data_IF_811957481180
#
_entry.id   IF_811957481180
#
_cell.length_a   1.000
_cell.length_b   1.000
_cell.length_c   1.000
_cell.angle_alpha   90.00
_cell.angle_beta   90.00
_cell.angle_gamma   90.00
#
_symmetry.space_group_name_H-M   'P 1'
#
loop_
_entity.id
_entity.type
_entity.pdbx_description
1 polymer ?
#
# COMPACT_ATOMS: atom_id res chain seq x y z
N UNK A 1 13.58 15.03 -0.77
CA UNK A 1 13.38 14.56 -2.08
C UNK A 1 12.82 15.42 -3.51
N UNK A 2 13.29 15.28 -4.54
CA UNK A 2 12.30 15.78 -5.51
C UNK A 2 11.58 14.80 -6.21
N UNK A 3 10.22 15.19 -7.25
CA UNK A 3 8.75 14.76 -7.55
C UNK A 3 9.21 13.34 -8.17
N UNK A 4 10.44 13.70 -9.21
CA UNK A 4 10.62 12.23 -9.88
C UNK A 4 10.98 11.43 -9.56
N UNK A 5 12.07 11.79 -8.57
CA UNK A 5 12.81 10.78 -7.73
C UNK A 5 12.12 9.89 -6.92
N UNK A 6 11.30 10.40 -6.60
CA UNK A 6 9.77 10.09 -5.32
C UNK A 6 8.59 8.93 -6.35
N UNK A 7 8.91 9.60 -7.62
CA UNK A 7 7.67 8.52 -8.80
C UNK A 7 8.71 7.43 -9.03
N UNK A 8 9.90 7.27 -8.95
CA UNK A 8 10.84 6.41 -9.15
C UNK A 8 10.87 5.49 -8.27
N UNK A 9 10.89 5.78 -6.97
CA UNK A 9 10.99 5.10 -5.61
C UNK A 9 9.79 4.00 -5.21
N UNK A 10 8.50 5.13 -5.67
CA UNK A 10 6.93 4.12 -5.40
C UNK A 10 7.35 2.65 -6.29
N UNK A 11 8.03 3.29 -8.04
CA UNK A 11 7.01 2.52 -8.93
C UNK A 11 8.66 1.15 -8.64
N UNK A 12 9.38 1.13 -8.02
CA UNK A 12 10.77 0.06 -8.17
C UNK A 12 10.00 -0.90 -6.62
N UNK A 13 8.88 -0.10 -5.73
CA UNK A 13 8.30 -1.13 -4.61
C UNK A 13 7.23 -1.33 -5.06
N UNK A 14 6.42 -1.17 -5.75
CA UNK A 14 5.62 -1.81 -6.93
C UNK A 14 5.83 -2.81 -7.53
N UNK A 15 7.22 -2.64 -8.11
CA UNK A 15 7.32 -3.89 -8.78
C UNK A 15 7.96 -5.11 -7.87
N UNK A 16 8.70 -4.58 -6.69
CA UNK A 16 9.69 -5.76 -5.75
C UNK A 16 7.99 -6.17 -4.61
N UNK A 17 6.98 -5.39 -4.65
CA UNK A 17 5.81 -6.01 -3.92
C UNK A 17 4.49 -6.94 -5.07
N UNK A 18 5.07 -6.69 -6.11
CA UNK A 18 4.32 -7.42 -7.18
C UNK A 18 4.88 -8.76 -7.26
N UNK A 19 6.21 -8.69 -7.85
CA UNK A 19 7.25 -9.88 -7.42
C UNK A 19 6.98 -11.03 -6.42
N UNK A 20 7.18 -10.10 -5.25
CA UNK A 20 6.46 -11.07 -3.97
C UNK A 20 5.19 -11.49 -3.82
N UNK A 21 3.84 -10.93 -4.47
CA UNK A 21 2.81 -11.57 -4.35
C UNK A 21 2.71 -13.21 -5.96
N UNK A 22 3.40 -12.54 -6.23
CA UNK A 22 4.20 -13.77 -7.72
C UNK A 22 4.42 -15.10 -7.13
N UNK A 23 5.57 -14.86 -6.24
CA UNK A 23 6.04 -16.12 -5.47
C UNK A 23 4.87 -16.42 -4.61
N UNK A 24 4.48 -15.70 -3.91
CA UNK A 24 3.16 -16.44 -2.94
C UNK A 24 2.00 -16.95 -3.69
N UNK A 25 1.70 -16.35 -4.91
CA UNK A 25 0.74 -17.43 -6.20
C UNK A 25 1.39 -18.46 -6.69
N UNK A 26 2.45 -18.68 -6.67
CA UNK A 26 3.30 -20.16 -7.35
C UNK A 26 2.49 -20.32 -9.05
N UNK A 27 2.56 -19.20 -9.26
CA UNK A 27 2.22 -19.65 -10.98
C UNK A 27 0.31 -19.53 -11.11
N UNK A 28 -0.43 -19.12 -10.06
CA UNK A 28 -1.63 -19.09 -10.10
C UNK A 28 -1.96 -17.56 -10.20
N UNK A 29 -3.55 -17.38 -10.27
CA UNK A 29 -3.69 -15.87 -10.22
C UNK A 29 -4.40 -15.11 -9.24
N UNK A 30 -4.68 -14.38 -8.71
CA UNK A 30 -5.02 -13.90 -7.19
C UNK A 30 -6.41 -14.08 -7.25
N UNK A 31 -7.06 -14.27 -8.93
CA UNK A 31 -8.52 -14.69 -8.51
C UNK A 31 -8.87 -16.36 -8.21
N UNK A 32 -7.95 -16.96 -8.67
CA UNK A 32 -7.83 -18.63 -8.45
C UNK A 32 -7.75 -18.39 -6.87
N UNK A 33 -6.84 -18.02 -6.35
CA UNK A 33 -6.49 -17.99 -5.02
C UNK A 33 -7.73 -17.82 -4.20
N UNK A 34 -7.76 -16.70 -4.44
CA UNK A 34 -9.66 -16.37 -4.23
C UNK A 34 -10.47 -16.83 -4.24
N UNK A 35 -10.99 -17.60 -5.31
CA UNK A 35 -12.07 -18.85 -5.56
C UNK A 35 -11.53 -19.52 -4.71
N UNK A 36 -10.33 -19.97 -4.11
CA UNK A 36 -10.40 -21.52 -3.50
C UNK A 36 -10.21 -21.17 -2.51
N UNK A 37 -10.07 -19.94 -1.50
CA UNK A 37 -9.92 -19.51 -0.35
C UNK A 37 -8.69 -19.62 0.46
N UNK A 38 -7.72 -19.79 0.01
CA UNK A 38 -6.03 -19.95 -0.02
C UNK A 38 -5.76 -18.84 0.18
N UNK A 39 -6.38 -17.78 0.49
CA UNK A 39 -5.26 -16.19 0.79
C UNK A 39 -4.95 -16.01 1.94
N UNK A 40 -3.34 -16.42 1.97
CA UNK A 40 -2.66 -15.78 3.09
C UNK A 40 -2.58 -14.45 3.76
N UNK A 41 -2.06 -14.04 5.29
CA UNK A 41 -2.12 -12.96 5.77
C UNK A 41 -1.18 -12.62 4.68
N UNK A 42 -0.12 -13.27 4.14
CA UNK A 42 0.93 -12.32 4.00
C UNK A 42 0.84 -11.92 2.18
N UNK A 43 -0.41 -12.92 1.63
CA UNK A 43 -0.92 -12.17 0.27
C UNK A 43 -1.57 -11.08 0.30
N UNK A 44 -2.51 -10.84 1.66
CA UNK A 44 -3.74 -9.27 1.86
C UNK A 44 -2.41 -9.07 2.10
N UNK A 45 -1.52 -9.05 2.84
CA UNK A 45 -0.62 -7.86 3.57
C UNK A 45 0.15 -7.12 1.94
N UNK A 46 0.57 -7.70 1.01
CA UNK A 46 1.09 -7.50 -0.11
C UNK A 46 0.18 -6.56 -1.27
N UNK A 47 -1.10 -7.33 -0.98
CA UNK A 47 -2.04 -6.41 -1.77
C UNK A 47 -2.67 -4.93 -1.12
N UNK A 48 -2.30 -5.04 0.53
CA UNK A 48 -3.01 -3.97 0.97
C UNK A 48 -1.75 -2.58 0.41
N UNK A 49 -0.05 -3.39 0.56
CA UNK A 49 0.82 -2.69 -0.16
C UNK A 49 0.85 -2.02 -0.92
N UNK A 50 0.27 -2.78 -2.19
CA UNK A 50 -0.14 -2.55 -3.68
C UNK A 50 -0.98 -1.47 -3.61
N UNK A 51 -2.15 -1.62 -3.22
CA UNK A 51 -3.23 -0.51 -3.45
C UNK A 51 -2.19 0.89 -2.97
N UNK A 52 -1.86 1.19 -1.79
CA UNK A 52 -1.74 2.13 -1.17
C UNK A 52 -0.73 2.65 -2.13
N UNK A 53 0.68 2.06 -2.43
CA UNK A 53 1.33 2.46 -3.45
C UNK A 53 0.99 3.32 -4.94
N UNK A 54 -0.31 2.39 -5.69
CA UNK A 54 -0.73 2.54 -6.13
C UNK A 54 -1.55 4.34 -6.12
N UNK A 55 -1.99 4.26 -5.23
CA UNK A 55 -2.64 4.87 -4.87
C UNK A 55 -2.00 6.62 -4.93
N UNK A 56 -0.72 6.56 -4.04
CA UNK A 56 0.06 7.65 -3.80
C UNK A 56 0.96 7.94 -5.23
N UNK A 57 1.25 6.69 -6.22
CA UNK A 57 1.55 7.26 -7.63
C UNK A 57 0.45 7.85 -8.07
N UNK A 58 -1.09 7.62 -8.17
CA UNK A 58 -1.91 8.11 -8.89
C UNK A 58 -1.70 10.15 -8.21
N UNK A 59 -2.01 10.30 -7.13
CA UNK A 59 -2.00 11.33 -6.67
C UNK A 59 -1.22 12.18 -6.84
N UNK A 60 0.33 11.18 -6.86
CA UNK A 60 1.69 12.26 -7.29
C UNK A 60 1.65 13.09 -8.34
N UNK A 61 0.61 12.05 -9.19
CA UNK A 61 1.11 12.10 -11.17
C UNK A 61 -0.11 13.40 -11.30
N UNK A 62 -1.31 13.00 -10.35
CA UNK A 62 -2.11 14.03 -10.65
C UNK A 62 -2.48 15.66 -10.05
N UNK A 63 -1.08 15.65 -9.06
CA UNK A 63 -0.88 17.21 -8.46
C UNK A 63 -0.08 17.84 -9.91
N UNK A 64 -0.56 18.74 -10.03
CA UNK A 64 0.11 19.50 -11.25
C UNK A 64 0.64 20.51 -10.71
N UNK A 65 1.92 20.24 -10.77
CA UNK A 65 3.07 21.26 -9.85
C UNK A 65 2.91 21.17 -8.12
N UNK A 66 2.86 20.63 -7.62
CA UNK A 66 2.33 20.56 -5.74
C UNK A 66 4.14 21.04 -5.51
N UNK A 67 3.54 22.19 -4.83
CA UNK A 67 4.71 23.00 -3.58
C UNK A 67 5.32 21.06 -3.06
N UNK A 68 6.85 20.72 -2.36
CA UNK A 68 6.67 20.08 -1.58
C UNK A 68 5.42 20.09 -0.69
N UNK A 69 5.28 20.61 0.30
CA UNK A 69 4.43 20.99 1.42
C UNK A 69 3.03 20.18 0.41
N UNK A 70 2.90 20.31 -0.20
CA UNK A 70 0.90 20.03 -0.82
C UNK A 70 1.22 18.47 -1.27
N UNK A 71 2.38 18.09 -1.42
CA UNK A 71 2.45 16.16 -1.96
C UNK A 71 2.58 15.48 -0.41
N UNK A 72 3.21 16.27 0.79
CA UNK A 72 3.10 16.21 1.77
C UNK A 72 1.84 15.50 2.17
N UNK A 73 1.34 16.55 1.76
CA UNK A 73 -0.19 16.33 3.09
C UNK A 73 -1.19 15.55 2.61
N UNK A 74 -1.02 15.37 1.08
CA UNK A 74 -2.02 14.57 0.68
C UNK A 74 -1.26 12.76 0.83
N UNK A 75 0.21 12.54 1.06
CA UNK A 75 0.53 11.22 1.61
C UNK A 75 0.44 11.12 3.24
N UNK A 76 0.53 12.10 3.72
CA UNK A 76 -0.27 12.46 5.51
C UNK A 76 -1.30 11.89 5.34
N UNK A 77 -2.56 12.43 4.11
CA UNK A 77 -3.73 11.93 4.40
C UNK A 77 -4.02 10.77 4.08
N UNK A 78 -3.52 10.01 3.20
CA UNK A 78 -3.60 8.78 2.61
C UNK A 78 -2.76 7.68 3.82
N UNK A 79 -2.01 8.48 4.68
CA UNK A 79 -1.36 7.43 5.86
C UNK A 79 -2.32 7.12 6.83
N UNK A 80 -2.80 8.56 7.39
CA UNK A 80 -4.39 8.77 8.25
C UNK A 80 -5.55 7.70 8.04
N UNK A 81 -5.23 7.68 6.58
CA UNK A 81 -7.00 6.72 6.15
C UNK A 81 -6.68 5.50 6.62
N UNK A 82 -5.29 4.82 5.93
CA UNK A 82 -5.13 3.26 6.35
C UNK A 82 -4.71 3.10 8.08
N UNK A 83 -4.60 3.95 8.41
CA UNK A 83 -4.31 3.50 9.78
C UNK A 83 -5.45 3.52 10.52
N UNK A 84 -6.08 4.49 10.10
CA UNK A 84 -7.66 4.35 10.82
C UNK A 84 -8.24 3.23 10.52
N UNK A 85 -8.40 2.64 8.88
CA UNK A 85 -9.12 1.20 8.74
C UNK A 85 -8.05 0.42 8.96
N UNK A 86 -7.10 0.31 9.36
CA UNK A 86 -6.30 -1.00 10.48
C UNK A 86 -6.93 -0.78 11.54
N UNK A 87 -7.07 0.54 12.73
CA UNK A 87 -7.67 0.37 13.93
C UNK A 87 -8.90 0.11 13.91
N UNK A 88 -9.74 0.57 12.72
CA UNK A 88 -11.07 0.06 12.74
C UNK A 88 -11.19 -1.62 12.95
N UNK A 89 -10.64 -2.24 11.77
CA UNK A 89 -10.60 -3.54 11.93
C UNK A 89 -9.97 -4.52 13.20
N UNK A 90 -8.51 -3.87 13.97
CA UNK A 90 -8.76 -4.41 14.91
C UNK A 90 -8.94 -3.97 16.50
N UNK A 91 -10.01 -2.98 16.19
CA UNK A 91 -11.14 -3.03 17.28
C UNK A 91 -12.89 -3.78 16.86
N UNK A 92 -12.80 -4.40 16.27
CA UNK A 92 -14.00 -5.25 15.97
C UNK A 92 -13.86 -6.40 16.83
N UNK A 93 -14.92 -6.56 17.43
CA UNK A 93 -15.45 -7.99 18.31
C UNK A 93 -15.15 -9.14 17.31
N UNK A 94 -15.31 -9.08 16.24
CA UNK A 94 -14.72 -10.79 15.13
C UNK A 94 -13.80 -10.17 14.48
N UNK A 95 -12.41 -10.12 14.66
CA UNK A 95 -11.50 -9.87 13.75
C UNK A 95 -11.73 -10.16 12.20
N UNK A 96 -11.16 -9.81 11.67
CA UNK A 96 -11.04 -10.72 10.05
C UNK A 96 -9.45 -10.08 10.12
N UNK A 97 -8.72 -11.40 10.30
CA UNK A 97 -7.25 -11.54 10.11
C UNK A 97 -7.09 -11.06 8.44
N UNK A 98 -7.46 -11.22 7.67
CA UNK A 98 -7.05 -11.13 6.17
C UNK A 98 -7.50 -9.37 5.66
N UNK A 99 -8.61 -8.96 6.68
CA UNK A 99 -8.59 -7.45 6.31
C UNK A 99 -7.81 -6.17 7.69
N UNK A 100 -7.27 -7.32 8.61
CA UNK A 100 -6.05 -6.49 9.39
C UNK A 100 -4.86 -6.66 8.53
N UNK A 101 -4.56 -7.59 8.45
CA UNK A 101 -3.07 -7.95 6.95
C UNK A 101 -3.65 -7.00 6.14
N UNK A 102 -4.17 -6.66 5.11
CA UNK A 102 -4.38 -5.70 4.30
C UNK A 102 -4.35 -4.69 4.36
N UNK A 103 -4.68 -4.20 5.72
CA UNK A 103 -4.85 -2.37 6.28
C UNK A 103 -3.47 -2.54 6.34
N UNK A 104 -2.59 -3.70 7.26
CA UNK A 104 -1.53 -3.46 7.54
C UNK A 104 -0.18 -2.98 6.41
N UNK A 105 -1.27 -3.76 5.60
CA UNK A 105 0.09 -3.65 4.05
C UNK A 105 -0.28 -2.01 3.73
N UNK A 106 -1.00 -1.39 3.75
CA UNK A 106 -1.09 0.05 3.30
C UNK A 106 -1.03 0.90 4.21
N UNK A 107 -1.10 0.84 5.15
CA UNK A 107 -0.09 1.62 6.51
C UNK A 107 1.14 1.78 6.62
N UNK A 108 1.99 0.27 6.46
CA UNK A 108 3.11 0.54 6.18
C UNK A 108 3.71 0.90 4.77
N UNK A 109 3.34 0.44 3.84
CA UNK A 109 3.30 1.25 2.70
C UNK A 109 3.51 2.69 2.64
N UNK A 110 2.47 3.60 3.15
CA UNK A 110 2.58 4.33 2.98
C UNK A 110 3.52 5.64 4.17
N UNK A 111 3.39 4.80 5.29
CA UNK A 111 4.76 5.09 6.46
C UNK A 111 6.26 4.99 5.66
N UNK A 112 6.11 3.54 4.70
CA UNK A 112 7.83 3.38 4.18
C UNK A 112 7.52 5.04 2.89
N UNK A 113 6.90 5.57 2.23
CA UNK A 113 6.56 6.82 1.25
C UNK A 113 6.74 7.50 1.93
N UNK A 114 6.17 8.02 2.86
CA UNK A 114 6.20 9.08 4.23
C UNK A 114 7.97 9.40 4.42
N UNK A 115 8.58 8.23 5.02
CA UNK A 115 10.28 8.30 5.48
C UNK A 115 11.19 8.05 4.15
N UNK A 116 10.80 8.00 2.99
CA UNK A 116 11.52 8.03 1.65
C UNK A 116 11.07 10.02 1.38
N UNK A 117 10.21 10.33 1.34
CA UNK A 117 9.91 11.57 1.45
C UNK A 117 10.77 13.01 2.04
N UNK A 118 10.95 12.18 3.55
CA UNK A 118 11.94 13.13 4.33
C UNK A 118 13.42 12.68 4.52
N UNK A 119 13.73 12.17 3.44
CA UNK A 119 15.24 11.89 3.36
C UNK A 119 15.94 12.78 2.11
#
# INVERSE_FOLDING_TARGET
MNRQALLQQIEARIEAVTASMQQHLGGQTLCQIHKDGRVTGGLKYDEGRLVALRAALRQIKAAADPLPDALLDVLRAEAARWQEQLRRFQNQEQQSIPWIAYNQGGADACADVLRLFDS
#
